data_IF_962514491514
#
_entry.id   IF_962514491514
#
_cell.length_a   1.000
_cell.length_b   1.000
_cell.length_c   1.000
_cell.angle_alpha   90.00
_cell.angle_beta   90.00
_cell.angle_gamma   90.00
#
_symmetry.space_group_name_H-M   'P 1'
#
loop_
_entity.id
_entity.type
_entity.pdbx_description
1 polymer ?
#
# COMPACT_ATOMS: atom_id res chain seq x y z
N UNK A 1 -29.51 31.03 26.12
CA UNK A 1 -29.40 30.23 25.08
C UNK A 1 -28.95 29.62 24.06
N UNK A 2 -27.67 28.80 24.30
CA UNK A 2 -26.39 28.66 23.56
C UNK A 2 -26.48 28.82 22.21
N UNK A 3 -25.56 29.97 23.06
CA UNK A 3 -24.18 30.53 21.81
C UNK A 3 -23.14 30.26 21.99
N UNK A 4 -22.14 29.65 21.18
CA UNK A 4 -20.64 29.15 20.94
C UNK A 4 -20.94 28.06 20.43
N UNK A 5 -21.59 27.23 19.62
CA UNK A 5 -21.14 25.67 19.05
C UNK A 5 -20.65 25.55 17.79
N UNK A 6 -19.53 26.75 17.29
CA UNK A 6 -19.12 26.22 16.22
C UNK A 6 -18.41 24.57 16.65
N UNK A 7 -18.81 23.70 15.65
CA UNK A 7 -18.54 22.61 15.94
C UNK A 7 -18.09 21.78 15.21
N UNK A 8 -16.67 20.69 14.79
CA UNK A 8 -16.62 20.12 13.89
C UNK A 8 -17.25 18.92 14.14
N UNK A 9 -17.67 18.08 12.83
CA UNK A 9 -18.76 16.94 12.81
C UNK A 9 -17.07 16.19 12.59
N UNK A 10 -17.77 14.66 12.42
CA UNK A 10 -17.08 13.33 12.40
C UNK A 10 -18.67 12.34 11.45
N UNK A 11 -17.83 12.11 10.54
CA UNK A 11 -18.94 11.13 9.34
C UNK A 11 -17.88 10.27 9.73
N UNK A 12 -18.48 9.10 10.07
CA UNK A 12 -17.70 7.38 9.72
C UNK A 12 -18.48 7.18 8.44
N UNK A 13 -17.13 6.67 7.43
CA UNK A 13 -17.92 5.49 6.47
C UNK A 13 -18.21 6.69 5.07
N UNK A 14 -17.18 6.42 4.29
CA UNK A 14 -17.75 7.30 2.98
C UNK A 14 -18.68 6.48 2.02
N UNK A 15 -19.54 6.35 2.38
CA UNK A 15 -21.03 5.29 1.39
C UNK A 15 -21.77 6.02 1.23
N UNK A 16 -22.52 6.10 0.11
CA UNK A 16 -23.28 7.11 -0.22
C UNK A 16 -24.11 7.77 0.72
N UNK A 17 -24.41 7.42 1.98
CA UNK A 17 -25.36 7.65 3.01
C UNK A 17 -24.50 8.54 3.76
N UNK A 18 -22.93 8.48 3.92
CA UNK A 18 -22.18 8.85 4.38
C UNK A 18 -21.52 10.63 3.92
N UNK A 19 -21.24 10.50 2.38
CA UNK A 19 -21.00 11.36 1.62
C UNK A 19 -22.21 12.10 1.75
N UNK A 20 -23.66 11.90 1.87
CA UNK A 20 -24.13 12.88 1.44
C UNK A 20 -24.83 13.18 2.82
N UNK A 21 -24.43 12.76 4.12
CA UNK A 21 -24.20 13.73 5.27
C UNK A 21 -22.96 14.56 5.37
N UNK A 22 -21.96 14.42 4.88
CA UNK A 22 -20.90 15.16 5.05
C UNK A 22 -20.89 16.58 3.98
N UNK A 23 -21.86 15.86 2.99
CA UNK A 23 -21.87 17.24 2.28
C UNK A 23 -23.14 17.90 2.68
N UNK A 24 -24.63 17.98 2.90
CA UNK A 24 -25.56 18.72 3.74
C UNK A 24 -24.42 19.23 5.39
N UNK A 25 -23.74 18.59 6.08
CA UNK A 25 -23.31 19.37 7.10
C UNK A 25 -22.23 20.35 6.69
N UNK A 26 -21.29 20.19 5.52
CA UNK A 26 -20.73 21.07 4.76
C UNK A 26 -21.05 22.44 4.32
N UNK A 27 -22.25 22.44 3.38
CA UNK A 27 -22.93 23.24 3.45
C UNK A 27 -23.91 24.16 4.46
N UNK A 28 -24.19 23.40 5.49
CA UNK A 28 -24.48 24.24 6.98
C UNK A 28 -23.58 24.75 7.16
N UNK A 29 -22.09 24.84 6.95
CA UNK A 29 -21.09 25.33 7.38
C UNK A 29 -20.51 24.84 8.44
N UNK A 30 -20.77 23.78 8.53
CA UNK A 30 -19.56 22.65 9.77
C UNK A 30 -18.29 22.02 8.58
N UNK A 31 -17.19 22.33 9.65
CA UNK A 31 -16.38 21.46 9.22
C UNK A 31 -16.41 20.32 9.68
N UNK A 32 -16.10 19.03 8.61
CA UNK A 32 -16.35 17.79 8.47
C UNK A 32 -15.55 17.17 8.49
N UNK A 33 -15.17 16.06 8.95
CA UNK A 33 -14.02 14.89 8.90
C UNK A 33 -14.61 13.88 8.47
N UNK A 34 -14.54 13.30 7.02
CA UNK A 34 -15.01 12.03 6.61
C UNK A 34 -13.86 10.82 6.68
N UNK A 35 -14.69 9.82 7.55
CA UNK A 35 -13.37 8.60 7.97
C UNK A 35 -13.78 7.95 7.02
N UNK A 36 -13.02 7.16 6.95
CA UNK A 36 -13.12 5.93 5.53
C UNK A 36 -12.00 5.06 5.73
N UNK A 37 -12.03 3.77 6.07
CA UNK A 37 -11.39 2.41 6.41
C UNK A 37 -10.73 1.91 5.26
N UNK A 38 -11.23 2.28 4.26
CA UNK A 38 -10.55 2.19 2.59
C UNK A 38 -10.05 3.27 2.02
N UNK A 39 -9.07 2.60 1.00
CA UNK A 39 -8.23 3.12 0.23
C UNK A 39 -9.22 5.05 -0.36
N UNK A 40 -10.45 4.41 -0.31
CA UNK A 40 -11.40 5.68 -1.41
C UNK A 40 -12.48 5.71 -0.56
N UNK A 41 -13.58 7.12 -0.79
CA UNK A 41 -14.67 6.81 -0.48
C UNK A 41 -15.39 6.38 -1.42
N UNK A 42 -17.17 5.78 -2.00
CA UNK A 42 -18.10 5.17 -2.43
C UNK A 42 -18.84 4.09 -1.92
N UNK A 43 -17.87 3.39 -0.99
CA UNK A 43 -18.77 1.81 -0.51
C UNK A 43 -19.18 1.45 -1.16
N UNK A 44 -20.03 0.27 -1.15
CA UNK A 44 -21.04 -0.83 -1.87
C UNK A 44 -21.74 -0.02 -3.25
N UNK A 45 -22.09 1.25 -3.03
CA UNK A 45 -22.93 1.57 -4.13
C UNK A 45 -21.68 1.97 -5.64
N UNK A 46 -20.15 1.79 -5.42
CA UNK A 46 -19.44 2.31 -6.70
C UNK A 46 -19.30 0.73 -7.02
N UNK A 47 -19.65 -0.39 -6.39
CA UNK A 47 -19.55 -1.90 -6.82
C UNK A 47 -20.73 -2.12 -7.62
N UNK A 48 -22.06 -1.31 -7.86
CA UNK A 48 -22.79 -1.65 -8.50
C UNK A 48 -22.69 -1.23 -9.73
N UNK A 49 -23.23 -1.73 -10.75
CA UNK A 49 -23.73 -0.99 -12.42
C UNK A 49 -24.85 -0.44 -12.24
N UNK A 50 -25.97 -0.79 -11.45
CA UNK A 50 -27.02 0.14 -11.73
C UNK A 50 -27.97 -0.31 -10.54
N UNK A 51 -28.85 1.34 -10.24
CA UNK A 51 -29.85 1.00 -9.04
C UNK A 51 -31.25 1.06 -9.75
N UNK A 52 -32.19 -0.02 -8.90
CA UNK A 52 -33.37 0.14 -9.20
C UNK A 52 -33.69 1.33 -8.11
N UNK A 53 -35.17 2.11 -8.49
CA UNK A 53 -36.06 1.19 -9.48
C UNK A 53 -35.81 2.44 -11.12
N UNK A 54 -35.02 2.82 -11.09
CA UNK A 54 -34.99 3.80 -12.65
C UNK A 54 -33.77 2.95 -13.49
N UNK A 55 -33.04 2.05 -13.03
CA UNK A 55 -31.82 1.45 -13.11
C UNK A 55 -30.99 2.43 -14.46
N UNK A 56 -30.86 3.80 -13.26
CA UNK A 56 -29.70 4.58 -13.24
C UNK A 56 -28.18 4.27 -12.95
N UNK A 57 -26.85 4.53 -13.44
CA UNK A 57 -25.93 3.57 -13.64
C UNK A 57 -25.23 4.40 -11.96
N UNK A 58 -24.92 3.52 -11.00
CA UNK A 58 -24.27 4.00 -9.64
C UNK A 58 -23.77 5.33 -10.02
N UNK A 59 -22.60 5.07 -10.68
CA UNK A 59 -21.47 6.36 -10.61
C UNK A 59 -22.00 6.97 -11.20
N UNK A 60 -23.28 7.06 -12.38
CA UNK A 60 -24.07 8.29 -12.94
C UNK A 60 -24.11 9.76 -11.34
N UNK A 61 -25.02 8.94 -10.33
CA UNK A 61 -25.75 9.65 -9.80
C UNK A 61 -24.48 9.96 -8.36
N UNK A 62 -23.31 9.19 -7.94
CA UNK A 62 -22.52 8.97 -7.39
C UNK A 62 -21.32 9.78 -7.70
N UNK A 63 -21.18 10.08 -8.79
CA UNK A 63 -20.23 10.54 -9.26
C UNK A 63 -19.79 11.85 -9.11
N UNK A 64 -20.91 12.55 -9.32
CA UNK A 64 -21.25 14.26 -8.38
C UNK A 64 -20.53 14.33 -7.20
N UNK A 65 -21.33 13.69 -6.30
CA UNK A 65 -21.14 13.59 -4.79
C UNK A 65 -19.63 13.46 -4.50
N UNK A 66 -18.68 12.48 -4.95
CA UNK A 66 -17.67 11.55 -4.91
C UNK A 66 -16.58 12.83 -5.31
N UNK A 67 -16.79 13.68 -6.04
CA UNK A 67 -16.15 15.26 -6.69
C UNK A 67 -16.36 16.44 -6.16
N UNK A 68 -17.43 16.35 -5.59
CA UNK A 68 -18.15 17.23 -4.04
C UNK A 68 -17.40 17.08 -2.83
N UNK A 69 -17.87 15.92 -2.39
CA UNK A 69 -16.58 15.77 -1.49
C UNK A 69 -15.29 15.67 -1.49
N UNK A 70 -14.29 15.58 -2.66
CA UNK A 70 -13.51 15.50 -2.59
C UNK A 70 -12.26 16.96 -2.69
N UNK A 71 -13.63 18.17 -3.51
CA UNK A 71 -13.06 19.17 -3.35
C UNK A 71 -13.62 20.43 -2.58
N UNK A 72 -14.56 20.01 -1.56
CA UNK A 72 -15.35 20.77 -0.81
C UNK A 72 -14.13 21.22 0.51
N UNK A 73 -14.18 22.87 0.39
CA UNK A 73 -12.93 23.46 1.68
C UNK A 73 -13.66 22.92 3.29
N UNK A 74 -14.75 22.87 3.56
CA UNK A 74 -15.00 22.35 4.77
C UNK A 74 -14.63 20.61 5.05
N UNK A 75 -14.76 19.75 4.05
CA UNK A 75 -14.65 18.63 4.21
C UNK A 75 -13.14 17.90 4.32
N UNK A 76 -12.51 17.13 5.07
CA UNK A 76 -11.79 16.51 5.17
C UNK A 76 -11.64 15.09 5.34
N UNK A 77 -11.04 14.34 3.94
CA UNK A 77 -11.13 13.25 3.74
C UNK A 77 -10.10 12.67 4.68
N UNK A 78 -10.35 11.79 5.29
CA UNK A 78 -9.31 10.72 6.09
C UNK A 78 -9.63 8.86 5.69
N UNK A 79 -9.44 8.43 4.32
CA UNK A 79 -8.90 7.50 3.89
C UNK A 79 -7.51 6.76 4.88
N UNK A 80 -7.70 5.15 4.65
CA UNK A 80 -7.37 4.28 5.47
C UNK A 80 -7.43 4.49 6.71
N UNK A 81 -8.34 4.90 7.45
CA UNK A 81 -8.30 5.26 8.70
C UNK A 81 -9.63 4.49 9.29
N UNK A 82 -8.95 4.08 10.30
CA UNK A 82 -10.13 3.51 11.53
C UNK A 82 -10.64 4.71 12.47
N UNK A 83 -11.82 4.39 13.51
CA UNK A 83 -11.70 4.78 15.18
C UNK A 83 -11.29 3.61 15.85
N UNK A 84 -10.32 4.07 16.52
CA UNK A 84 -10.04 3.24 18.05
C UNK A 84 -10.69 3.50 19.00
N UNK A 85 -10.62 4.54 19.50
CA UNK A 85 -11.67 4.98 20.55
C UNK A 85 -12.20 6.31 20.42
N UNK A 86 -13.08 6.53 21.43
CA UNK A 86 -14.12 7.77 21.21
C UNK A 86 -14.23 8.14 22.84
N UNK A 87 -13.95 9.00 23.18
CA UNK A 87 -13.83 10.01 24.86
C UNK A 87 -14.62 11.11 24.47
N UNK A 88 -15.68 11.63 25.77
CA UNK A 88 -15.87 12.93 26.04
C UNK A 88 -17.66 12.82 25.71
N UNK A 89 -18.01 13.65 25.79
CA UNK A 89 -20.02 13.88 25.69
C UNK A 89 -20.36 14.86 24.41
N UNK A 90 -21.71 14.91 24.49
CA UNK A 90 -22.46 15.75 23.07
C UNK A 90 -21.92 17.27 23.14
N UNK A 91 -21.25 17.40 21.71
CA UNK A 91 -20.61 18.28 21.40
C UNK A 91 -18.63 18.65 21.85
N UNK A 92 -18.10 17.75 22.61
CA UNK A 92 -17.15 17.94 23.36
C UNK A 92 -16.03 16.45 22.67
N UNK A 93 -16.39 15.71 22.00
CA UNK A 93 -15.53 14.70 21.28
C UNK A 93 -14.37 14.64 21.15
N UNK A 94 -13.28 13.56 21.83
CA UNK A 94 -12.17 13.17 21.36
C UNK A 94 -12.21 12.12 20.86
N UNK A 95 -11.71 11.76 19.27
CA UNK A 95 -11.52 10.34 18.59
C UNK A 95 -10.26 10.52 18.51
N UNK A 96 -9.67 9.13 18.86
CA UNK A 96 -8.31 8.30 18.23
C UNK A 96 -8.81 7.70 16.91
N UNK A 97 -7.79 8.36 16.14
CA UNK A 97 -8.10 7.72 14.87
C UNK A 97 -6.74 6.82 14.50
N UNK A 98 -6.76 5.27 13.80
CA UNK A 98 -5.44 4.81 12.91
C UNK A 98 -6.15 5.10 11.82
N UNK A 99 -4.40 5.97 11.04
CA UNK A 99 -4.12 5.95 9.75
C UNK A 99 -3.21 4.89 9.22
N UNK A 100 -3.56 4.05 8.41
CA UNK A 100 -2.13 3.12 8.24
C UNK A 100 -1.81 3.91 7.08
N UNK A 101 -0.78 3.50 6.67
CA UNK A 101 0.22 3.74 6.06
C UNK A 101 -0.33 3.53 4.24
N UNK A 102 -0.55 4.33 3.49
CA UNK A 102 -1.04 3.89 1.98
C UNK A 102 0.44 3.72 1.15
N UNK A 103 1.63 4.21 1.92
CA UNK A 103 2.79 4.04 1.20
C UNK A 103 3.62 5.11 -0.01
N UNK A 104 2.21 5.21 -0.18
CA UNK A 104 2.55 6.40 -1.50
C UNK A 104 2.01 7.81 -0.77
N UNK A 105 2.87 8.56 -1.02
CA UNK A 105 2.65 9.86 -0.58
C UNK A 105 1.16 10.43 -1.69
N UNK A 106 0.11 10.64 -1.14
CA UNK A 106 -0.91 11.81 -1.66
C UNK A 106 -0.45 12.65 -2.42
N UNK A 107 0.37 13.23 -2.01
CA UNK A 107 0.74 14.97 -2.63
C UNK A 107 1.64 14.92 -3.50
N UNK A 108 2.65 13.43 -4.26
CA UNK A 108 2.93 13.87 -4.92
C UNK A 108 2.40 12.63 -5.78
N UNK A 109 1.59 11.87 -5.41
CA UNK A 109 1.08 10.96 -6.28
C UNK A 109 -0.22 11.61 -7.72
N UNK A 110 -0.09 11.11 -8.58
CA UNK A 110 -0.45 11.75 -10.04
C UNK A 110 -1.87 10.88 -10.35
N UNK A 111 -1.91 10.30 -10.18
CA UNK A 111 -2.49 8.87 -10.20
C UNK A 111 -2.53 8.57 -11.83
N UNK A 112 -1.23 8.33 -12.20
CA UNK A 112 -0.79 7.69 -13.55
C UNK A 112 -0.86 6.31 -13.89
N UNK A 113 -0.68 5.73 -12.85
CA UNK A 113 -0.77 4.07 -12.66
C UNK A 113 0.02 3.10 -13.36
N UNK A 114 1.44 3.98 -13.34
CA UNK A 114 2.48 3.11 -13.95
C UNK A 114 3.38 2.37 -12.95
N UNK A 115 2.77 2.41 -11.69
CA UNK A 115 3.38 1.48 -10.61
C UNK A 115 2.63 0.56 -10.91
N UNK A 116 1.38 -0.30 -11.20
CA UNK A 116 0.45 -0.66 -10.95
C UNK A 116 0.78 -1.87 -12.23
N UNK A 117 1.29 -0.90 -13.71
CA UNK A 117 1.68 -1.86 -14.61
C UNK A 117 2.91 -2.71 -14.71
N UNK A 118 4.10 -2.23 -13.67
CA UNK A 118 5.48 -2.63 -13.51
C UNK A 118 5.32 -3.65 -12.14
N UNK A 119 4.45 -3.88 -11.72
CA UNK A 119 4.17 -4.31 -10.48
C UNK A 119 4.25 -5.82 -10.54
N UNK A 120 5.02 -6.56 -10.44
CA UNK A 120 5.30 -8.11 -10.38
C UNK A 120 4.26 -9.40 -9.55
N UNK A 121 3.63 -8.26 -8.49
CA UNK A 121 2.74 -9.26 -7.78
C UNK A 121 1.25 -9.15 -7.92
N UNK A 122 0.79 -11.07 -8.10
CA UNK A 122 -0.77 -10.28 -8.26
C UNK A 122 -1.16 -10.83 -6.73
N UNK A 123 -2.91 -9.96 -6.48
CA UNK A 123 -3.59 -10.31 -5.53
C UNK A 123 -4.65 -10.69 -6.10
N UNK A 124 -5.25 -11.08 -4.83
CA UNK A 124 -6.98 -11.29 -5.16
C UNK A 124 -8.14 -10.04 -5.21
N UNK A 125 -8.72 -9.81 -6.31
CA UNK A 125 -9.18 -8.40 -5.66
C UNK A 125 -10.34 -8.16 -5.64
N UNK A 126 -10.39 -7.19 -3.80
CA UNK A 126 -11.29 -7.39 -2.89
C UNK A 126 -12.09 -6.68 -3.49
N UNK A 127 -12.48 -5.74 -4.11
CA UNK A 127 -13.56 -4.05 -4.89
C UNK A 127 -14.00 -5.61 -5.53
N UNK A 128 -13.53 -6.33 -6.54
CA UNK A 128 -14.46 -7.18 -7.41
C UNK A 128 -14.60 -8.48 -6.62
N UNK A 129 -14.70 -8.30 -5.65
CA UNK A 129 -15.00 -9.83 -4.57
C UNK A 129 -14.46 -11.37 -4.40
N UNK A 130 -12.66 -10.66 -5.36
CA UNK A 130 -12.02 -11.76 -5.81
C UNK A 130 -12.34 -12.67 -7.47
N UNK A 131 -12.74 -12.47 -7.94
CA UNK A 131 -13.50 -12.57 -9.60
C UNK A 131 -12.57 -12.29 -10.67
N UNK A 132 -11.75 -11.24 -9.93
CA UNK A 132 -10.03 -11.17 -10.93
C UNK A 132 -8.93 -11.24 -10.10
N UNK A 133 -7.73 -10.92 -10.31
CA UNK A 133 -6.83 -10.49 -9.62
C UNK A 133 -6.33 -8.77 -10.11
N UNK A 134 -5.32 -8.76 -9.09
CA UNK A 134 -4.68 -6.46 -8.89
C UNK A 134 -3.35 -7.36 -8.67
N UNK A 135 -3.41 -5.79 -9.09
CA UNK A 135 -1.41 -5.63 -8.67
C UNK A 135 -1.15 -5.56 -7.20
N UNK A 136 -0.04 -5.54 -6.06
CA UNK A 136 0.49 -4.85 -4.92
C UNK A 136 0.19 -3.45 -4.71
N UNK A 137 0.63 -2.65 -5.65
CA UNK A 137 0.25 -1.42 -5.92
C UNK A 137 -0.94 -1.11 -7.27
N UNK A 138 -1.86 -0.58 -6.36
CA UNK A 138 -3.50 -0.58 -6.88
C UNK A 138 -3.87 0.51 -6.77
N UNK A 139 -5.37 1.51 -8.04
CA UNK A 139 -6.29 2.29 -7.54
C UNK A 139 -7.49 1.19 -7.56
N UNK A 140 -8.29 1.61 -6.15
CA UNK A 140 -9.40 0.74 -5.65
C UNK A 140 -10.35 0.58 -6.50
N UNK A 141 -10.90 1.46 -7.74
CA UNK A 141 -11.66 1.50 -8.75
C UNK A 141 -11.31 2.75 -9.49
N UNK A 142 -11.84 3.03 -10.85
CA UNK A 142 -10.95 3.66 -11.74
C UNK A 142 -11.26 5.46 -11.21
N UNK A 143 -12.84 5.35 -11.19
CA UNK A 143 -13.33 6.71 -10.69
C UNK A 143 -13.11 7.23 -9.12
N UNK A 144 -12.29 6.49 -8.51
CA UNK A 144 -11.78 6.53 -7.12
C UNK A 144 -11.32 8.18 -6.20
N UNK A 145 -12.01 8.51 -5.07
CA UNK A 145 -11.44 10.15 -4.82
C UNK A 145 -11.03 9.46 -3.23
N UNK A 146 -10.30 10.11 -2.98
CA UNK A 146 -8.84 10.62 -3.64
C UNK A 146 -8.53 9.58 -4.89
N UNK A 147 -8.27 10.27 -5.74
CA UNK A 147 -7.41 9.61 -6.74
C UNK A 147 -5.73 9.36 -7.32
N UNK A 148 -5.65 8.31 -5.72
CA UNK A 148 -4.35 8.08 -5.02
C UNK A 148 -4.15 6.45 -4.96
N UNK A 149 -2.90 6.22 -5.58
CA UNK A 149 -2.26 4.86 -5.84
C UNK A 149 -2.54 3.88 -4.51
N UNK A 150 -2.54 3.13 -4.01
CA UNK A 150 -2.01 2.57 -2.45
C UNK A 150 -1.01 1.19 -2.97
N UNK A 151 -0.13 0.99 -1.81
CA UNK A 151 0.38 -0.32 -2.21
C UNK A 151 -0.17 -1.08 -0.90
N UNK A 152 -0.41 -2.12 -1.19
CA UNK A 152 -1.12 -3.26 -0.30
C UNK A 152 0.58 -4.31 0.40
N UNK A 153 0.78 -3.59 1.79
CA UNK A 153 1.92 -4.30 2.10
C UNK A 153 1.70 -4.93 3.44
N UNK A 154 1.97 -6.56 3.47
CA UNK A 154 1.44 -7.32 4.30
C UNK A 154 2.47 -7.56 5.35
N UNK A 155 2.78 -8.22 6.59
CA UNK A 155 3.25 -8.05 7.38
C UNK A 155 4.90 -9.16 6.80
N UNK A 156 5.95 -8.63 7.74
CA UNK A 156 7.35 -8.56 7.26
C UNK A 156 7.31 -10.26 7.19
N UNK A 157 7.63 -10.97 5.87
CA UNK A 157 7.67 -12.33 5.62
C UNK A 157 8.74 -13.08 6.79
N UNK A 158 8.35 -14.38 7.08
CA UNK A 158 9.66 -15.45 7.64
C UNK A 158 10.90 -15.19 7.25
N UNK A 159 11.06 -15.70 5.94
CA UNK A 159 12.23 -15.33 5.20
C UNK A 159 12.73 -14.16 5.44
N UNK A 160 12.39 -13.60 5.92
CA UNK A 160 13.19 -12.30 5.96
C UNK A 160 13.97 -11.69 7.30
N UNK A 161 12.86 -12.48 8.17
CA UNK A 161 13.11 -12.66 9.90
C UNK A 161 14.38 -13.77 9.60
N UNK A 162 13.98 -14.78 9.09
CA UNK A 162 14.85 -15.94 9.48
C UNK A 162 16.15 -15.34 9.10
N UNK A 163 16.59 -14.59 7.93
CA UNK A 163 17.87 -14.59 7.08
C UNK A 163 18.56 -13.44 8.00
N UNK A 164 20.15 -13.89 8.28
CA UNK A 164 20.50 -12.87 9.35
C UNK A 164 21.09 -11.71 8.83
N UNK A 165 20.88 -11.44 7.46
CA UNK A 165 21.05 -10.33 6.62
C UNK A 165 19.88 -9.54 5.69
N UNK A 166 19.17 -10.22 6.58
CA UNK A 166 17.54 -9.55 6.46
C UNK A 166 17.67 -9.27 5.02
N UNK A 167 17.67 -10.19 3.79
CA UNK A 167 17.60 -9.82 2.43
C UNK A 167 15.99 -9.64 2.10
N UNK A 168 15.53 -9.10 1.66
CA UNK A 168 14.61 -9.02 0.98
C UNK A 168 14.08 -9.68 -0.08
N UNK A 169 14.20 -11.17 0.25
CA UNK A 169 13.62 -12.80 -0.87
C UNK A 169 12.21 -12.09 -1.64
N UNK A 170 10.82 -11.83 -1.44
CA UNK A 170 10.19 -11.86 -1.88
C UNK A 170 10.24 -10.71 -3.31
N UNK A 171 11.13 -9.86 -2.75
CA UNK A 171 11.34 -8.83 -3.66
C UNK A 171 12.38 -9.77 -4.83
N UNK A 172 13.16 -10.07 -4.58
CA UNK A 172 14.50 -10.60 -5.98
C UNK A 172 13.34 -11.87 -6.62
N UNK A 173 12.44 -12.74 -5.70
CA UNK A 173 12.00 -14.14 -6.50
C UNK A 173 11.09 -13.14 -7.21
N UNK A 174 10.50 -12.70 -7.27
CA UNK A 174 9.36 -11.51 -7.80
C UNK A 174 10.11 -10.97 -9.01
N UNK A 175 10.77 -10.88 -9.15
CA UNK A 175 11.63 -10.24 -10.37
C UNK A 175 12.42 -11.21 -11.28
N UNK A 176 12.38 -12.47 -10.59
CA UNK A 176 13.06 -13.59 -11.17
C UNK A 176 11.92 -14.12 -11.59
N UNK A 177 10.42 -14.10 -11.67
CA UNK A 177 9.66 -14.90 -12.10
C UNK A 177 9.11 -13.91 -13.64
N UNK A 178 9.40 -12.37 -13.28
CA UNK A 178 9.46 -12.04 -14.62
C UNK A 178 10.46 -11.32 -15.57
N UNK A 179 11.51 -12.25 -15.43
CA UNK A 179 13.11 -12.58 -16.22
C UNK A 179 13.53 -11.42 -15.80
N UNK A 180 13.52 -10.33 -14.93
CA UNK A 180 14.65 -9.48 -14.07
C UNK A 180 15.37 -9.72 -13.16
N UNK A 181 16.57 -10.54 -14.25
CA UNK A 181 17.99 -10.90 -13.17
C UNK A 181 18.50 -9.69 -12.37
N UNK A 182 19.07 -9.00 -13.50
CA UNK A 182 19.49 -7.51 -12.86
C UNK A 182 18.98 -6.80 -11.89
N UNK A 183 17.77 -6.89 -12.14
CA UNK A 183 16.95 -6.08 -10.66
C UNK A 183 17.02 -7.10 -9.98
N UNK A 184 16.30 -8.08 -10.09
CA UNK A 184 16.68 -9.28 -8.38
C UNK A 184 17.94 -9.15 -7.92
N UNK A 185 18.95 -9.11 -8.71
CA UNK A 185 20.51 -8.91 -8.11
C UNK A 185 21.05 -7.52 -7.28
N UNK A 186 20.21 -6.71 -7.92
CA UNK A 186 20.39 -5.17 -7.36
C UNK A 186 19.84 -5.37 -5.56
N UNK A 187 18.36 -5.57 -5.88
CA UNK A 187 17.39 -6.01 -4.56
C UNK A 187 18.44 -6.70 -4.04
N UNK A 188 18.75 -7.90 -4.24
CA UNK A 188 19.72 -8.14 -3.06
C UNK A 188 21.12 -7.88 -2.45
N UNK A 189 21.91 -6.97 -3.28
CA UNK A 189 22.75 -6.41 -3.29
C UNK A 189 22.82 -5.09 -2.53
N UNK A 190 21.31 -4.16 -2.27
CA UNK A 190 21.26 -3.36 -1.07
C UNK A 190 21.52 -3.67 0.39
N UNK A 191 21.35 -5.05 0.72
CA UNK A 191 21.69 -5.57 1.75
C UNK A 191 23.05 -6.29 1.93
N UNK A 192 23.44 -7.21 0.70
CA UNK A 192 24.53 -7.73 1.01
C UNK A 192 25.57 -8.13 -0.60
N UNK A 193 26.92 -7.40 -0.18
CA UNK A 193 27.24 -7.66 -2.00
C UNK A 193 28.29 -8.83 -2.73
N UNK A 194 27.64 -9.94 -1.79
CA UNK A 194 28.19 -11.39 -2.55
C UNK A 194 26.70 -12.19 -3.09
N UNK A 195 25.89 -11.85 -3.73
CA UNK A 195 24.93 -12.83 -3.91
C UNK A 195 25.40 -14.06 -4.89
N UNK A 196 26.59 -14.18 -5.63
CA UNK A 196 26.80 -15.19 -6.44
C UNK A 196 27.56 -15.98 -5.39
N UNK A 197 28.19 -15.50 -4.38
CA UNK A 197 28.86 -16.53 -3.63
C UNK A 197 27.67 -17.25 -2.41
N UNK A 198 26.64 -16.10 -1.72
CA UNK A 198 25.61 -16.72 -1.06
C UNK A 198 24.26 -17.70 -1.70
N UNK A 199 24.58 -17.50 -3.37
CA UNK A 199 23.50 -18.48 -3.94
C UNK A 199 24.22 -19.90 -4.08
N UNK A 200 25.46 -20.05 -3.35
CA UNK A 200 26.35 -20.93 -3.62
C UNK A 200 26.64 -21.81 -1.91
N UNK A 201 26.79 -20.75 -1.12
CA UNK A 201 27.53 -21.49 -0.10
C UNK A 201 26.13 -20.90 1.41
N UNK A 202 25.08 -20.30 0.86
CA UNK A 202 24.14 -20.14 1.75
C UNK A 202 23.13 -21.24 2.65
N UNK A 203 22.99 -21.03 4.14
CA UNK A 203 22.55 -22.61 4.69
C UNK A 203 21.31 -22.37 4.62
N UNK A 204 20.43 -21.56 3.99
CA UNK A 204 19.14 -21.96 4.05
C UNK A 204 18.28 -21.69 4.92
N UNK A 205 18.63 -20.98 5.69
CA UNK A 205 17.96 -20.77 7.06
C UNK A 205 16.44 -20.24 7.03
N UNK A 206 15.78 -19.33 6.01
CA UNK A 206 14.94 -18.71 5.36
C UNK A 206 13.65 -20.11 4.35
N UNK A 207 14.41 -21.10 4.25
CA UNK A 207 13.17 -22.00 3.78
C UNK A 207 12.64 -23.16 4.84
N UNK A 208 13.73 -22.90 6.24
CA UNK A 208 13.06 -23.91 6.50
C UNK A 208 11.76 -22.88 7.46
N UNK A 209 11.99 -21.68 7.26
CA UNK A 209 10.75 -20.63 8.29
C UNK A 209 9.76 -20.82 6.90
N UNK A 210 9.92 -21.60 5.99
CA UNK A 210 8.83 -20.77 4.59
C UNK A 210 7.66 -21.06 5.12
N UNK A 211 6.52 -20.61 4.94
CA UNK A 211 4.90 -20.58 5.12
C UNK A 211 4.60 -21.78 4.07
N UNK A 212 5.15 -21.41 3.06
CA UNK A 212 4.55 -22.89 2.02
C UNK A 212 4.83 -24.28 2.57
N UNK A 213 5.35 -24.25 3.94
CA UNK A 213 5.63 -25.66 4.00
C UNK A 213 4.10 -26.48 4.51
N UNK A 214 3.52 -25.02 5.11
CA UNK A 214 2.33 -25.26 5.52
C UNK A 214 1.29 -25.80 4.57
N UNK A 215 1.63 -26.02 3.07
CA UNK A 215 0.97 -26.49 2.17
C UNK A 215 1.40 -27.80 1.23
N UNK A 216 2.99 -27.29 1.00
CA UNK A 216 3.85 -28.39 0.13
C UNK A 216 5.59 -28.54 0.59
N UNK A 217 5.84 -27.74 -0.34
CA UNK A 217 7.35 -27.91 -0.20
C UNK A 217 8.18 -26.46 0.26
N UNK A 218 9.05 -25.98 0.63
CA UNK A 218 9.82 -24.27 0.75
C UNK A 218 10.26 -23.98 -0.33
N UNK A 219 10.33 -22.68 -0.81
CA UNK A 219 10.59 -22.37 -2.15
C UNK A 219 12.30 -22.28 -2.00
N UNK A 220 12.58 -22.83 -3.24
CA UNK A 220 14.18 -23.38 -3.39
C UNK A 220 15.02 -21.89 -3.43
N UNK A 221 14.58 -20.97 -2.50
CA UNK A 221 15.32 -19.32 -2.02
C UNK A 221 16.69 -19.71 -2.98
N UNK A 222 17.77 -20.50 -2.00
CA UNK A 222 18.99 -20.36 -2.52
C UNK A 222 19.41 -20.98 -3.78
N UNK A 223 18.78 -21.57 -4.63
CA UNK A 223 18.83 -21.90 -5.63
C UNK A 223 18.40 -21.08 -6.88
N UNK A 224 17.24 -20.21 -6.39
CA UNK A 224 16.82 -19.03 -7.46
C UNK A 224 18.05 -17.97 -6.98
N UNK A 225 17.98 -17.56 -6.06
CA UNK A 225 19.42 -16.74 -5.56
C UNK A 225 20.62 -16.80 -6.55
N UNK A 226 21.44 -18.65 -6.58
CA UNK A 226 22.02 -18.82 -7.45
C UNK A 226 21.81 -18.62 -8.93
N UNK A 227 20.76 -18.77 -9.70
CA UNK A 227 20.01 -18.86 -10.78
C UNK A 227 20.30 -17.52 -11.18
N UNK A 228 19.49 -16.39 -10.51
CA UNK A 228 19.89 -15.12 -10.60
C UNK A 228 21.00 -14.36 -10.66
N UNK A 229 22.14 -14.73 -9.82
CA UNK A 229 23.26 -14.44 -9.91
C UNK A 229 24.18 -15.00 -10.88
N UNK A 230 23.73 -16.39 -11.46
CA UNK A 230 24.32 -16.93 -12.94
C UNK A 230 24.09 -16.50 -14.20
N UNK A 231 22.99 -15.51 -14.53
CA UNK A 231 22.51 -15.18 -15.48
C UNK A 231 22.91 -13.51 -15.61
N UNK A 232 23.53 -12.94 -14.82
CA UNK A 232 24.09 -11.31 -14.71
C UNK A 232 25.38 -11.26 -14.46
N UNK A 233 26.31 -10.50 -15.24
CA UNK A 233 27.17 -10.42 -15.04
C UNK A 233 27.59 -8.79 -14.11
N UNK A 234 28.51 -10.15 -13.13
CA UNK A 234 27.98 -8.66 -11.70
C UNK A 234 29.10 -7.35 -11.83
N UNK A 235 30.17 -7.73 -12.44
CA UNK A 235 30.54 -6.69 -12.75
C UNK A 235 30.38 -5.47 -13.95
N UNK A 236 29.26 -5.74 -14.23
CA UNK A 236 27.85 -4.53 -15.25
C UNK A 236 27.40 -4.16 -14.43
N UNK A 237 26.96 -4.14 -12.57
CA UNK A 237 26.12 -3.86 -11.84
C UNK A 237 26.90 -2.60 -11.14
N UNK A 238 25.63 -1.47 -11.25
CA UNK A 238 25.96 -0.40 -10.60
C UNK A 238 26.94 -0.21 -9.14
N UNK A 239 28.19 0.19 -9.15
CA UNK A 239 29.01 0.57 -7.67
C UNK A 239 28.60 1.25 -7.27
N UNK A 240 28.35 1.12 -5.82
CA UNK A 240 27.94 2.69 -5.48
C UNK A 240 28.94 3.74 -5.19
N UNK A 241 28.74 4.96 -5.76
CA UNK A 241 29.91 6.02 -5.60
C UNK A 241 30.62 6.33 -4.17
N UNK A 242 31.90 6.59 -3.89
CA UNK A 242 32.71 6.61 -3.01
C UNK A 242 33.29 7.96 -2.77
N UNK A 243 32.35 8.42 -1.97
CA UNK A 243 32.29 9.84 -1.51
C UNK A 243 34.01 9.29 -0.53
N UNK A 244 34.99 10.19 -1.19
CA UNK A 244 36.31 10.51 0.25
C UNK A 244 35.65 11.35 1.24
N UNK A 245 36.21 10.67 2.25
CA UNK A 245 36.44 10.78 4.07
C UNK A 245 37.71 11.19 3.91
N UNK A 246 37.83 12.50 4.93
CA UNK A 246 38.28 13.13 5.68
C UNK A 246 38.80 12.70 6.60
N UNK A 247 38.40 11.57 7.35
CA UNK A 247 38.46 10.74 8.36
C UNK A 247 39.26 9.23 7.56
N UNK A 248 41.03 9.41 8.27
CA UNK A 248 41.77 7.89 8.52
C UNK A 248 40.68 7.25 9.12
N UNK A 249 40.17 6.22 8.72
CA UNK A 249 39.48 4.60 8.85
C UNK A 249 41.25 3.21 8.96
N UNK A 250 40.51 2.97 10.44
CA UNK A 250 41.74 1.94 10.84
C UNK A 250 40.86 0.69 10.69
N UNK A 251 41.41 -0.33 10.12
CA UNK A 251 40.91 -1.19 10.19
C UNK A 251 41.34 -2.60 11.13
N UNK A 252 40.85 -2.58 12.42
CA UNK A 252 40.79 -3.49 13.13
C UNK A 252 40.31 -4.65 13.44
N UNK A 253 41.17 -5.73 13.03
CA UNK A 253 40.06 -7.18 12.93
C UNK A 253 41.49 -8.13 11.94
N UNK A 254 41.74 -9.31 12.83
CA UNK A 254 42.31 -10.72 12.29
C UNK A 254 41.83 -11.18 10.92
#
# INVERSE_FOLDING_TARGET
MAKDKIGAVMVVGGGIGGMQAALDLAESDFYVYLVEKSPAIGGRMSQLDKTFPTNDCSMCIMGPKLVECGRHLNIEILTLSQIESITGEEGNFQVRIHQHSRYIDPDKCTGCGDCATVCPVSLPDEYNQGLCMRTAAYLMYPQSVPQVYSIDKKDRPPCISACPAHINVQGYVAMIKVGKYKEAIEIIMRDMPLPGILGRVCVRFCEEECRRCEVDEPVSIKELKRFAADQVDILSLPVPEITAREERVAIIGS
#
